data_IF_174773577512
#
_entry.id   IF_174773577512
#
_cell.length_a   1.000
_cell.length_b   1.000
_cell.length_c   1.000
_cell.angle_alpha   90.00
_cell.angle_beta   90.00
_cell.angle_gamma   90.00
#
_symmetry.space_group_name_H-M   'P 1'
#
loop_
_entity.id
_entity.type
_entity.pdbx_description
1 polymer ?
#
# COMPACT_ATOMS: atom_id res chain seq x y z
N UNK A 1 3.92 -12.30 -14.03
CA UNK A 1 4.20 -11.03 -14.77
C UNK A 1 3.87 -9.90 -13.44
N UNK A 2 5.20 -9.02 -12.94
CA UNK A 2 4.78 -7.81 -12.11
C UNK A 2 4.31 -6.62 -12.27
N UNK A 3 4.04 -5.83 -11.53
CA UNK A 3 3.77 -4.46 -11.76
C UNK A 3 4.51 -3.85 -12.21
N UNK A 4 5.78 -4.08 -11.64
CA UNK A 4 6.92 -3.27 -12.21
C UNK A 4 7.29 -3.39 -13.60
N UNK A 5 7.18 -4.67 -14.35
CA UNK A 5 7.88 -4.35 -15.15
C UNK A 5 6.63 -3.58 -16.20
N UNK A 6 5.31 -3.55 -15.94
CA UNK A 6 4.10 -3.26 -16.58
C UNK A 6 4.91 -1.77 -16.14
N UNK A 7 4.88 -0.80 -15.63
CA UNK A 7 5.44 0.45 -15.39
C UNK A 7 6.92 0.48 -16.36
N UNK A 8 7.79 -0.31 -16.26
CA UNK A 8 9.00 -0.24 -17.44
C UNK A 8 8.85 -0.36 -18.89
N UNK A 9 7.50 -0.67 -18.94
CA UNK A 9 6.81 -0.97 -20.13
C UNK A 9 6.54 0.29 -20.59
N UNK A 10 5.16 0.74 -19.64
CA UNK A 10 4.72 2.35 -19.97
C UNK A 10 6.03 3.44 -19.83
N UNK A 11 6.74 3.10 -19.12
CA UNK A 11 7.94 4.71 -18.98
C UNK A 11 8.87 4.52 -20.70
N UNK A 12 8.69 3.75 -21.41
CA UNK A 12 9.17 3.43 -22.82
C UNK A 12 8.47 3.92 -23.78
N UNK A 13 6.81 4.08 -23.68
CA UNK A 13 6.13 4.77 -24.44
C UNK A 13 6.48 6.89 -24.57
N UNK A 14 6.55 7.43 -24.69
CA UNK A 14 7.12 8.47 -24.87
C UNK A 14 5.91 9.54 -24.98
N UNK A 15 4.55 9.23 -24.90
CA UNK A 15 3.41 10.09 -24.51
C UNK A 15 2.86 9.85 -23.42
N UNK A 16 3.89 9.73 -22.29
CA UNK A 16 3.23 9.72 -21.15
C UNK A 16 4.31 10.10 -20.12
N UNK A 17 3.66 10.45 -19.11
CA UNK A 17 4.92 11.56 -17.81
C UNK A 17 6.01 10.07 -17.38
N UNK A 18 7.02 10.57 -17.49
CA UNK A 18 8.05 9.84 -16.69
C UNK A 18 7.68 9.25 -15.32
N UNK A 19 8.09 8.19 -15.35
CA UNK A 19 7.30 6.95 -13.53
C UNK A 19 8.84 7.34 -13.09
N UNK A 20 9.94 7.61 -13.31
CA UNK A 20 11.80 7.33 -12.67
C UNK A 20 11.78 6.47 -11.86
N UNK A 21 11.59 5.08 -12.89
CA UNK A 21 11.68 3.99 -12.10
C UNK A 21 13.81 3.81 -11.73
N UNK A 22 14.27 4.64 -12.18
CA UNK A 22 15.20 4.59 -11.76
C UNK A 22 16.13 5.32 -10.68
N UNK A 23 15.27 6.14 -10.44
CA UNK A 23 15.57 6.96 -9.23
C UNK A 23 15.72 6.22 -7.93
N UNK A 24 16.99 6.36 -6.98
CA UNK A 24 17.92 5.36 -5.81
C UNK A 24 16.65 5.48 -4.95
N UNK A 25 15.87 6.43 -4.51
CA UNK A 25 15.35 6.69 -3.98
C UNK A 25 13.82 6.28 -3.67
N UNK A 26 13.68 5.85 -5.04
CA UNK A 26 12.19 4.93 -4.94
C UNK A 26 12.41 3.46 -5.02
N UNK A 27 13.58 3.04 -5.49
CA UNK A 27 13.66 1.53 -4.85
C UNK A 27 13.56 1.13 -2.87
N UNK A 28 14.03 2.04 -2.60
CA UNK A 28 13.76 2.56 -0.89
C UNK A 28 12.19 2.32 -0.47
N UNK A 29 11.53 3.39 -1.04
CA UNK A 29 10.25 3.47 -0.78
C UNK A 29 9.20 2.32 -1.23
N UNK A 30 9.39 2.00 -2.29
CA UNK A 30 8.81 0.49 -2.95
C UNK A 30 8.96 -0.81 -1.80
N UNK A 31 9.96 -0.85 -1.53
CA UNK A 31 10.44 -2.05 -0.11
C UNK A 31 10.32 -1.38 0.93
N UNK A 32 9.95 -0.34 1.33
CA UNK A 32 9.11 0.00 2.35
C UNK A 32 7.56 -0.13 2.47
N UNK A 33 6.73 0.15 1.11
CA UNK A 33 5.59 0.14 1.10
C UNK A 33 5.29 -1.75 0.92
N UNK A 34 6.38 -2.28 0.19
CA UNK A 34 5.84 -3.94 0.25
C UNK A 34 5.84 -4.47 1.07
N UNK A 35 6.65 -4.32 2.20
CA UNK A 35 7.02 -4.60 3.51
C UNK A 35 5.41 -4.31 4.47
N UNK A 36 5.24 -3.24 4.42
CA UNK A 36 4.56 -2.56 4.98
C UNK A 36 2.99 -3.82 5.06
N UNK A 37 2.53 -3.69 3.58
CA UNK A 37 1.65 -4.83 3.20
C UNK A 37 1.58 -5.87 3.75
N UNK A 38 2.78 -6.49 3.71
CA UNK A 38 3.25 -8.01 4.31
C UNK A 38 3.19 -8.08 5.70
N UNK A 39 3.59 -7.01 6.48
CA UNK A 39 3.81 -6.59 7.83
C UNK A 39 2.07 -6.72 8.42
N UNK A 40 1.43 -5.41 7.63
CA UNK A 40 -0.01 -5.20 8.45
C UNK A 40 -0.89 -6.52 7.95
N UNK A 41 -0.95 -7.51 7.04
CA UNK A 41 -1.41 -8.91 7.28
C UNK A 41 -2.32 -9.34 7.94
N UNK A 42 -1.67 -9.00 9.22
CA UNK A 42 -3.01 -10.06 10.35
C UNK A 42 -4.05 -9.07 10.28
N UNK A 43 -3.74 -7.48 10.30
CA UNK A 43 -5.08 -6.48 10.23
C UNK A 43 -5.99 -6.78 9.52
N UNK A 44 -5.67 -6.96 7.61
CA UNK A 44 -6.60 -6.83 7.28
C UNK A 44 -7.11 -8.30 6.58
N UNK A 45 -6.18 -9.44 6.92
CA UNK A 45 -6.64 -10.75 6.00
C UNK A 45 -7.69 -11.35 6.00
N UNK A 46 -8.38 -11.38 7.38
CA UNK A 46 -9.65 -11.93 7.79
C UNK A 46 -10.62 -10.90 7.08
N UNK A 47 -10.66 -9.42 6.52
CA UNK A 47 -11.56 -8.95 6.44
C UNK A 47 -11.98 -8.73 5.01
N UNK A 48 -10.89 -9.52 4.05
CA UNK A 48 -11.18 -9.59 2.23
C UNK A 48 -12.52 -10.40 1.98
N UNK A 49 -12.65 -11.24 2.73
CA UNK A 49 -13.64 -12.25 2.42
C UNK A 49 -15.23 -11.76 2.60
N UNK A 50 -14.98 -10.79 3.79
CA UNK A 50 -16.47 -9.81 3.03
C UNK A 50 -16.59 -8.93 2.16
N UNK A 51 -15.85 -8.39 1.62
CA UNK A 51 -15.92 -7.10 0.51
C UNK A 51 -15.71 -7.51 -1.05
N UNK A 52 -15.57 -9.16 -1.44
CA UNK A 52 -15.79 -9.82 -2.36
C UNK A 52 -17.15 -10.31 -2.35
N UNK A 53 -17.08 -11.30 -3.86
CA UNK A 53 -17.95 -12.07 -4.22
C UNK A 53 -17.59 -13.05 -3.16
N UNK A 54 -19.34 -14.04 -2.63
CA UNK A 54 -19.10 -14.77 -2.28
C UNK A 54 -17.82 -15.99 -2.69
N UNK A 55 -18.13 -16.42 -4.01
CA UNK A 55 -17.07 -17.49 -4.62
C UNK A 55 -15.50 -17.22 -4.41
N UNK A 56 -15.40 -15.90 -4.64
CA UNK A 56 -13.72 -15.19 -4.41
C UNK A 56 -13.48 -15.07 -2.84
N UNK A 57 -14.62 -14.81 -2.13
CA UNK A 57 -14.56 -14.80 -0.43
C UNK A 57 -13.94 -16.32 -0.26
N UNK A 58 -14.63 -17.51 -0.62
CA UNK A 58 -14.63 -18.88 -0.27
C UNK A 58 -13.19 -19.09 -1.10
N UNK A 59 -13.02 -18.92 -1.73
CA UNK A 59 -11.89 -19.25 -2.58
C UNK A 59 -10.37 -19.21 -1.87
N UNK A 60 -10.81 -16.97 -1.31
CA UNK A 60 -9.45 -16.13 -0.84
C UNK A 60 -9.44 -16.94 0.61
N UNK A 61 -10.44 -17.59 1.37
CA UNK A 61 -10.86 -18.29 2.59
C UNK A 61 -9.72 -19.05 2.88
N UNK A 62 -10.17 -20.39 1.67
CA UNK A 62 -9.49 -21.84 1.52
C UNK A 62 -8.11 -21.53 1.43
N UNK A 63 -7.93 -21.06 0.58
CA UNK A 63 -6.22 -21.04 0.18
C UNK A 63 -5.46 -19.90 0.94
N UNK A 64 -5.97 -19.46 2.05
CA UNK A 64 -5.04 -18.54 3.07
C UNK A 64 -5.06 -18.82 4.15
N UNK A 65 -6.01 -19.90 4.53
CA UNK A 65 -5.94 -20.81 5.98
C UNK A 65 -5.34 -21.92 5.32
N UNK A 66 -4.99 -22.41 4.00
CA UNK A 66 -3.98 -23.58 3.97
C UNK A 66 -2.26 -22.57 4.06
N UNK A 67 -2.48 -21.31 3.71
CA UNK A 67 -1.02 -20.72 3.75
C UNK A 67 -1.30 -20.41 4.98
N UNK A 68 -1.66 -19.94 5.73
CA UNK A 68 -1.37 -20.27 7.15
C UNK A 68 -1.32 -20.77 8.57
N UNK A 69 -1.98 -21.49 7.65
CA UNK A 69 -2.19 -23.21 8.83
C UNK A 69 -3.18 -22.99 9.86
N UNK A 70 -4.22 -21.81 9.50
CA UNK A 70 -4.82 -21.36 10.75
C UNK A 70 -5.65 -20.89 10.26
N UNK A 71 -7.65 -20.20 10.58
CA UNK A 71 -8.15 -20.06 9.59
C UNK A 71 -8.01 -18.12 10.02
N UNK A 72 -8.51 -17.16 9.42
CA UNK A 72 -8.14 -15.93 9.18
C UNK A 72 -8.45 -15.43 10.48
N UNK A 73 -9.51 -15.45 10.81
CA UNK A 73 -10.35 -15.30 12.39
C UNK A 73 -9.21 -15.33 13.48
N UNK A 74 -8.31 -16.51 13.57
CA UNK A 74 -7.51 -17.26 14.08
C UNK A 74 -6.31 -16.65 14.26
N UNK A 75 -5.61 -16.01 12.91
CA UNK A 75 -4.90 -15.48 12.52
C UNK A 75 -4.88 -13.99 12.65
N UNK A 76 -6.00 -13.23 12.91
CA UNK A 76 -5.86 -12.31 13.09
C UNK A 76 -5.89 -11.69 15.05
N UNK A 77 -6.41 -12.70 15.84
CA UNK A 77 -5.88 -12.96 16.82
C UNK A 77 -4.97 -12.98 17.58
N UNK A 78 -4.32 -14.34 17.20
CA UNK A 78 -2.77 -14.67 17.22
C UNK A 78 -1.88 -13.65 17.44
N UNK A 79 -1.86 -12.84 15.88
CA UNK A 79 -0.75 -12.36 15.37
C UNK A 79 -0.95 -10.28 15.74
N UNK A 80 -2.52 -9.78 15.76
CA UNK A 80 -2.47 -8.91 16.17
C UNK A 80 -2.65 -8.07 17.63
N UNK A 81 -0.97 -7.33 18.04
CA UNK A 81 -1.07 -7.18 19.23
C UNK A 81 -0.64 -5.82 19.22
N UNK A 82 -0.18 -4.96 20.21
CA UNK A 82 0.29 -3.19 20.24
C UNK A 82 1.52 -3.18 19.89
N UNK A 83 2.74 -4.25 19.82
CA UNK A 83 3.40 -4.00 19.42
C UNK A 83 3.78 -4.32 17.61
N UNK A 84 2.71 -4.99 17.14
CA UNK A 84 2.31 -5.08 15.73
C UNK A 84 2.02 -4.09 15.09
N UNK A 85 1.50 -2.92 15.69
CA UNK A 85 0.85 -1.97 15.93
C UNK A 85 1.84 -0.82 15.58
N UNK A 86 2.56 -0.64 17.19
CA UNK A 86 3.91 0.34 16.87
C UNK A 86 5.13 -0.26 15.92
N UNK A 87 5.10 -1.25 15.06
CA UNK A 87 6.19 -1.74 13.99
C UNK A 87 5.74 -0.96 12.71
N UNK A 88 4.60 -0.73 12.48
CA UNK A 88 3.77 -0.76 11.44
C UNK A 88 3.54 0.97 11.19
N UNK A 89 3.17 1.76 12.33
CA UNK A 89 4.02 2.78 12.74
C UNK A 89 5.11 3.74 12.10
N UNK A 90 6.00 2.62 13.27
CA UNK A 90 7.46 3.47 12.66
C UNK A 90 8.04 3.04 10.67
N UNK A 91 7.18 1.85 10.31
CA UNK A 91 7.30 2.09 8.83
C UNK A 91 6.66 2.68 8.18
N UNK A 92 5.75 3.35 8.30
CA UNK A 92 4.64 4.54 8.29
C UNK A 92 5.64 5.59 8.85
N UNK A 93 6.38 6.10 9.65
CA UNK A 93 7.19 7.28 9.92
C UNK A 93 8.47 7.10 8.66
N UNK A 94 9.00 5.63 8.16
CA UNK A 94 10.35 5.64 7.63
C UNK A 94 9.51 5.94 5.90
N UNK A 95 8.27 5.70 5.58
CA UNK A 95 8.38 6.45 4.34
C UNK A 95 7.88 7.50 4.31
N UNK A 96 7.60 8.20 5.16
CA UNK A 96 7.03 9.85 6.02
C UNK A 96 8.59 10.96 5.67
N UNK A 97 9.56 10.09 6.33
CA UNK A 97 11.12 10.34 6.39
C UNK A 97 11.47 10.64 4.30
N UNK A 98 11.10 9.67 3.97
CA UNK A 98 11.63 9.68 2.46
C UNK A 98 10.81 10.54 1.64
N UNK A 99 9.57 10.94 1.93
CA UNK A 99 8.92 11.86 1.43
C UNK A 99 9.60 13.32 1.89
N UNK A 100 9.53 13.35 2.91
CA UNK A 100 9.85 14.54 3.80
C UNK A 100 11.52 15.44 3.28
N UNK A 101 12.54 14.35 2.22
CA UNK A 101 13.56 14.53 2.04
C UNK A 101 13.29 15.51 0.29
N UNK A 102 11.62 15.92 -0.28
CA UNK A 102 11.95 16.74 -1.15
C UNK A 102 10.45 17.86 -1.30
N UNK A 103 10.21 18.99 -1.48
CA UNK A 103 9.77 20.21 -1.38
C UNK A 103 8.50 19.42 -2.33
N UNK A 104 7.27 18.94 -1.71
CA UNK A 104 5.82 18.59 -2.62
C UNK A 104 5.31 17.40 -1.62
N UNK A 105 4.27 17.02 -2.46
CA UNK A 105 3.50 15.77 -1.88
C UNK A 105 3.91 14.77 -2.45
N UNK A 106 4.91 14.36 -3.40
CA UNK A 106 5.83 13.16 -3.93
C UNK A 106 7.51 13.14 -3.73
N UNK A 107 7.72 11.96 -3.68
CA UNK A 107 8.94 11.75 -3.35
C UNK A 107 9.97 12.22 -4.46
N UNK A 108 9.82 12.66 -5.15
CA UNK A 108 10.77 13.56 -6.27
C UNK A 108 10.37 14.86 -6.33
N UNK A 109 9.30 15.02 -5.59
CA UNK A 109 8.95 16.68 -5.41
C UNK A 109 7.29 16.81 -5.86
N UNK A 110 7.44 17.72 -7.48
CA UNK A 110 6.31 17.94 -7.73
C UNK A 110 5.25 17.21 -8.62
N UNK A 111 6.21 16.07 -8.89
CA UNK A 111 5.97 15.05 -10.16
C UNK A 111 5.47 13.46 -9.36
N UNK A 112 4.94 12.01 -9.32
CA UNK A 112 4.44 11.26 -9.10
C UNK A 112 5.67 10.39 -9.81
N UNK A 113 6.40 9.50 -9.00
CA UNK A 113 6.94 8.30 -9.54
C UNK A 113 6.04 6.96 -9.27
N UNK A 114 6.80 5.88 -9.78
CA UNK A 114 6.41 4.58 -9.64
C UNK A 114 6.09 4.51 -7.98
N UNK A 115 6.99 4.92 -7.29
CA UNK A 115 7.24 4.35 -6.02
C UNK A 115 5.82 5.41 -5.35
N UNK A 116 5.46 6.73 -5.84
CA UNK A 116 4.88 7.53 -5.15
C UNK A 116 3.52 6.21 -5.29
N UNK A 117 3.05 5.89 -6.17
CA UNK A 117 1.84 5.07 -6.71
C UNK A 117 1.39 3.83 -6.22
N UNK A 118 3.11 2.94 -5.58
CA UNK A 118 2.82 1.82 -4.96
C UNK A 118 2.50 2.08 -3.27
N UNK A 119 2.73 3.36 -2.91
CA UNK A 119 2.69 3.84 -1.36
C UNK A 119 1.20 4.16 -1.41
N UNK A 120 0.62 4.64 -2.71
CA UNK A 120 -0.91 5.10 -2.53
C UNK A 120 -1.56 4.13 -2.66
N UNK A 121 -1.19 3.33 -3.87
CA UNK A 121 -1.88 1.83 -4.00
C UNK A 121 -1.81 1.35 -3.11
N UNK A 122 -1.38 1.15 -1.84
CA UNK A 122 -1.40 0.11 -0.19
C UNK A 122 -2.06 0.81 0.45
N UNK A 123 -2.14 2.22 0.29
CA UNK A 123 -3.30 3.16 1.19
C UNK A 123 -4.35 2.81 0.64
N UNK A 124 -4.55 2.71 -0.64
CA UNK A 124 -6.28 3.02 -1.35
C UNK A 124 -7.17 1.44 -0.67
N UNK A 125 -5.65 0.38 -0.87
CA UNK A 125 -6.08 -0.51 -0.50
C UNK A 125 -6.52 -0.85 1.11
N UNK A 126 -6.01 0.30 1.95
CA UNK A 126 -6.11 -0.28 3.36
C UNK A 126 -7.68 0.66 3.48
N UNK A 127 -7.53 1.77 3.07
CA UNK A 127 -8.85 2.39 2.62
C UNK A 127 -10.42 1.83 2.50
N UNK A 128 -10.13 0.74 1.25
CA UNK A 128 -11.21 0.16 0.95
C UNK A 128 -11.49 -1.40 1.55
N UNK A 129 -10.26 -1.68 2.59
CA UNK A 129 -10.57 -3.24 3.83
C UNK A 129 -10.73 -2.36 5.02
N UNK A 130 -10.57 -1.44 5.52
CA UNK A 130 -11.04 -0.94 6.55
C UNK A 130 -10.20 0.58 6.65
N UNK A 131 -11.11 1.48 6.74
CA UNK A 131 -11.06 3.22 6.77
C UNK A 131 -10.74 3.74 8.10
N UNK A 132 -10.51 2.33 9.48
CA UNK A 132 -10.64 2.96 10.64
C UNK A 132 -8.27 2.60 10.79
N UNK A 133 -8.19 1.31 10.11
CA UNK A 133 -7.09 1.14 9.61
C UNK A 133 -5.97 2.55 8.81
N UNK A 134 -6.57 2.66 7.80
CA UNK A 134 -6.32 4.09 6.97
C UNK A 134 -5.87 5.16 7.66
N UNK A 135 -7.02 5.61 8.58
CA UNK A 135 -7.12 6.49 9.21
C UNK A 135 -6.26 6.45 10.39
N UNK A 136 -5.75 5.47 10.89
CA UNK A 136 -4.69 5.31 11.72
C UNK A 136 -3.24 6.02 11.23
N UNK A 137 -3.25 5.31 10.19
CA UNK A 137 -1.74 5.37 9.54
C UNK A 137 -1.63 7.26 8.92
N UNK A 138 -2.84 7.19 8.32
CA UNK A 138 -3.06 9.13 8.39
C UNK A 138 -2.50 10.12 9.64
N UNK A 139 -3.25 9.76 10.98
CA UNK A 139 -2.46 10.19 12.02
C UNK A 139 -1.15 10.08 11.87
N UNK A 140 -0.89 8.64 12.50
CA UNK A 140 0.80 8.94 12.46
C UNK A 140 1.90 9.62 11.72
N UNK A 141 1.40 9.24 10.08
CA UNK A 141 2.54 9.92 9.37
C UNK A 141 1.18 10.58 8.62
N UNK A 142 1.11 12.16 8.58
CA UNK A 142 -0.16 12.89 7.77
C UNK A 142 0.33 13.08 6.20
N UNK A 143 1.57 13.21 6.05
CA UNK A 143 2.74 13.25 4.51
C UNK A 143 1.79 11.84 3.97
N UNK A 144 1.45 11.08 4.12
CA UNK A 144 0.53 9.76 3.30
C UNK A 144 -0.27 9.86 2.98
N UNK A 145 -1.33 10.92 3.78
CA UNK A 145 -2.48 11.63 3.54
C UNK A 145 -2.43 12.34 2.08
N UNK A 146 -1.44 13.70 2.69
CA UNK A 146 -1.38 14.38 1.44
C UNK A 146 -0.44 13.63 0.37
N UNK A 147 0.11 12.65 0.25
CA UNK A 147 0.67 11.69 -0.90
C UNK A 147 -0.70 11.10 -1.71
N UNK A 148 -1.66 10.94 -0.68
CA UNK A 148 -2.53 9.97 -1.46
C UNK A 148 -3.85 10.89 -1.61
N UNK A 149 -3.52 12.02 -1.37
CA UNK A 149 -4.89 13.21 -2.06
C UNK A 149 -4.30 13.79 -2.97
N UNK A 150 -3.25 14.26 -3.35
CA UNK A 150 -2.44 14.66 -4.02
C UNK A 150 -2.68 13.39 -5.89
N UNK A 151 -2.85 12.60 -5.27
CA UNK A 151 -3.07 11.28 -6.60
C UNK A 151 -4.48 10.96 -6.78
N UNK A 152 -5.81 11.47 -6.21
CA UNK A 152 -7.46 11.48 -6.72
C UNK A 152 -7.62 11.33 -7.56
N UNK A 153 -6.63 12.59 -9.01
CA UNK A 153 -6.94 12.02 -10.05
C UNK A 153 -6.62 11.35 -11.32
N UNK A 154 -5.91 10.03 -10.28
CA UNK A 154 -5.80 8.94 -10.93
C UNK A 154 -6.70 7.64 -10.24
N UNK A 155 -7.67 8.03 -9.14
CA UNK A 155 -8.71 7.41 -8.64
C UNK A 155 -9.89 6.71 -9.81
N UNK A 156 -10.21 7.86 -10.51
CA UNK A 156 -11.03 8.20 -11.30
C UNK A 156 -11.08 6.52 -12.11
N UNK A 157 -12.48 5.70 -11.88
CA UNK A 157 -12.71 4.62 -12.97
C UNK A 157 -13.41 5.30 -14.58
N UNK A 158 -12.81 4.51 -15.52
CA UNK A 158 -13.74 4.94 -16.71
C UNK A 158 -14.84 4.27 -16.25
N UNK A 159 -15.75 4.90 -16.01
CA UNK A 159 -17.33 4.37 -15.59
C UNK A 159 -17.92 4.81 -16.69
#
# INVERSE_FOLDING_TARGET
MGSRAIAEALEKHSNLQPLRLEAKESAKVEQLAEKLLIASRPLWAHLLPKILTESNGEYYSTTRAKRFGMSLDLYYTEHVSQHLWNHLDAMCLDIGQSLAQSPGPYLLGQQPTYADFTVVALIKFFCCVNKAMADHFFLVEPRLRKLYEACYQWFKRDD
#
